data_IF_016774994448
#
_entry.id   IF_016774994448
#
_cell.length_a   1.000
_cell.length_b   1.000
_cell.length_c   1.000
_cell.angle_alpha   90.00
_cell.angle_beta   90.00
_cell.angle_gamma   90.00
#
_symmetry.space_group_name_H-M   'P 1'
#
loop_
_entity.id
_entity.type
_entity.pdbx_description
1 polymer ?
#
# COMPACT_ATOMS: atom_id res chain seq x y z
N UNK A 1 12.37 45.63 -5.13
CA UNK A 1 12.49 44.51 -5.75
C UNK A 1 11.90 43.01 -4.67
N UNK A 2 10.29 43.01 -5.31
CA UNK A 2 9.34 41.95 -4.60
C UNK A 2 10.30 40.89 -4.98
N UNK A 3 10.78 39.87 -3.86
CA UNK A 3 11.43 38.51 -3.39
C UNK A 3 10.44 37.52 -4.32
N UNK A 4 10.90 37.31 -5.56
CA UNK A 4 9.93 35.78 -6.19
C UNK A 4 10.05 34.52 -5.46
N UNK A 5 9.70 34.34 -4.17
CA UNK A 5 9.91 33.45 -3.46
C UNK A 5 8.12 32.40 -3.20
N UNK A 6 7.29 32.81 -4.36
CA UNK A 6 6.18 32.24 -4.24
C UNK A 6 5.60 30.89 -4.94
N UNK A 7 6.72 30.13 -5.19
CA UNK A 7 6.54 28.78 -5.60
C UNK A 7 6.51 27.73 -4.66
N UNK A 8 5.33 27.54 -4.71
CA UNK A 8 4.66 26.37 -3.99
C UNK A 8 5.43 25.89 -2.57
N UNK A 9 4.64 26.07 -1.48
CA UNK A 9 5.41 25.48 -0.05
C UNK A 9 4.33 24.72 -0.10
N UNK A 10 4.15 23.51 -0.91
CA UNK A 10 3.31 22.53 -0.67
C UNK A 10 4.26 21.82 0.49
N UNK A 11 3.87 21.83 1.30
CA UNK A 11 4.46 20.55 2.17
C UNK A 11 4.51 19.23 1.83
N UNK A 12 5.51 18.52 1.66
CA UNK A 12 4.95 17.31 1.10
C UNK A 12 5.53 16.45 2.09
N UNK A 13 5.10 14.86 2.39
CA UNK A 13 5.71 14.10 3.08
C UNK A 13 6.57 13.10 2.51
N UNK A 14 7.38 12.98 3.04
CA UNK A 14 8.60 11.63 3.08
C UNK A 14 8.37 10.43 2.91
N UNK A 15 8.50 9.77 1.70
CA UNK A 15 7.77 8.20 1.41
C UNK A 15 8.86 7.85 2.75
N UNK A 16 9.63 7.87 3.22
CA UNK A 16 10.65 7.03 4.10
C UNK A 16 10.42 7.44 5.58
N UNK A 17 10.67 8.73 6.12
CA UNK A 17 10.17 8.76 7.57
C UNK A 17 8.33 8.80 7.58
N UNK A 18 7.88 9.52 6.76
CA UNK A 18 6.35 9.67 6.55
C UNK A 18 6.21 10.87 7.26
N UNK A 19 6.85 11.56 7.86
CA UNK A 19 7.12 12.62 8.31
C UNK A 19 6.48 14.01 7.06
N UNK A 20 5.63 14.65 7.25
CA UNK A 20 5.53 16.17 6.24
C UNK A 20 6.83 17.00 6.31
N UNK A 21 7.47 17.61 5.62
CA UNK A 21 8.49 18.47 5.34
C UNK A 21 8.25 19.79 4.25
N UNK A 22 8.31 20.65 5.07
CA UNK A 22 8.29 21.76 4.24
C UNK A 22 9.52 21.73 3.16
N UNK A 23 10.72 21.23 3.16
CA UNK A 23 11.65 21.53 1.96
C UNK A 23 11.98 19.94 2.01
N UNK A 24 11.25 19.06 1.36
CA UNK A 24 11.53 17.77 1.21
C UNK A 24 13.04 17.44 0.48
N UNK A 25 13.23 17.87 -0.18
CA UNK A 25 14.42 17.71 -0.93
C UNK A 25 16.02 18.30 0.13
N UNK A 26 15.75 19.16 0.74
CA UNK A 26 16.58 19.17 1.87
C UNK A 26 16.93 17.94 2.75
N UNK A 27 15.79 17.71 3.40
CA UNK A 27 15.15 16.28 4.09
C UNK A 27 15.88 15.74 3.45
N UNK A 28 15.76 14.65 2.21
CA UNK A 28 16.04 13.95 1.39
C UNK A 28 17.69 14.11 1.29
N UNK A 29 18.52 15.20 1.31
CA UNK A 29 19.72 15.15 1.46
C UNK A 29 20.67 14.66 2.49
N UNK A 30 20.38 15.14 3.68
CA UNK A 30 20.37 15.66 4.91
C UNK A 30 20.05 14.05 6.00
N UNK A 31 19.10 13.12 5.81
CA UNK A 31 18.60 12.47 6.83
C UNK A 31 17.82 11.34 6.10
N UNK A 32 17.03 11.23 5.23
CA UNK A 32 16.51 10.19 4.77
C UNK A 32 17.03 8.92 3.40
N UNK A 33 17.65 10.43 2.40
CA UNK A 33 18.94 10.03 1.63
C UNK A 33 19.82 10.42 1.06
N UNK A 34 20.80 10.62 1.88
CA UNK A 34 22.05 10.98 2.18
C UNK A 34 23.30 10.82 0.91
N UNK A 35 23.42 9.58 -0.34
CA UNK A 35 23.83 9.36 -1.21
C UNK A 35 23.19 9.83 -2.45
N UNK A 36 21.99 10.53 -2.27
CA UNK A 36 20.89 10.38 -3.44
C UNK A 36 21.72 11.23 -4.42
N UNK A 37 21.75 10.84 -5.38
CA UNK A 37 21.79 11.97 -6.65
C UNK A 37 20.84 13.00 -6.85
N UNK A 38 20.83 14.30 -7.33
CA UNK A 38 20.40 14.90 -7.44
C UNK A 38 19.17 14.75 -8.41
N UNK A 39 19.25 14.05 -9.58
CA UNK A 39 17.85 13.53 -10.20
C UNK A 39 17.11 12.50 -9.48
N UNK A 40 17.71 11.59 -8.21
CA UNK A 40 16.47 10.94 -7.73
C UNK A 40 16.18 11.60 -6.61
N UNK A 41 16.50 12.69 -6.27
CA UNK A 41 15.78 13.50 -5.40
C UNK A 41 14.62 13.89 -5.67
N UNK A 42 14.82 14.73 -7.05
CA UNK A 42 13.53 15.42 -7.80
C UNK A 42 12.75 14.16 -8.42
N UNK A 43 13.03 13.32 -8.45
CA UNK A 43 12.13 12.56 -9.22
C UNK A 43 10.93 11.84 -7.50
N UNK A 44 11.83 11.46 -6.11
CA UNK A 44 11.32 11.38 -5.16
C UNK A 44 10.28 12.32 -5.03
N UNK A 45 10.44 13.70 -4.98
CA UNK A 45 10.25 15.28 -4.58
C UNK A 45 8.79 14.82 -5.71
N UNK A 46 8.71 14.85 -7.02
CA UNK A 46 7.59 14.61 -7.77
C UNK A 46 6.85 13.23 -7.76
N UNK A 47 7.29 12.68 -7.23
CA UNK A 47 6.46 11.25 -6.57
C UNK A 47 5.89 11.36 -5.69
N UNK A 48 6.11 12.13 -4.34
CA UNK A 48 5.39 12.77 -3.00
C UNK A 48 4.22 13.51 -3.85
N UNK A 49 5.16 14.82 -4.55
CA UNK A 49 4.10 15.74 -5.02
C UNK A 49 2.82 15.12 -5.74
N UNK A 50 2.65 14.35 -6.22
CA UNK A 50 1.84 13.35 -7.63
C UNK A 50 0.53 12.74 -6.30
N UNK A 51 1.47 12.05 -5.66
CA UNK A 51 0.31 11.26 -4.30
C UNK A 51 0.18 12.35 -3.39
N UNK A 52 0.45 13.27 -3.68
CA UNK A 52 -0.09 13.96 -2.26
C UNK A 52 -1.72 14.94 -3.24
N UNK A 53 -1.04 15.35 -3.86
CA UNK A 53 -2.12 15.60 -5.03
C UNK A 53 -3.37 14.78 -5.79
N UNK A 54 -3.50 13.65 -5.44
CA UNK A 54 -4.00 12.58 -6.12
C UNK A 54 -5.06 12.05 -4.72
N UNK A 55 -3.90 12.54 -3.34
CA UNK A 55 -5.06 12.23 -2.02
C UNK A 55 -5.86 13.13 -1.79
N UNK A 56 -5.80 14.53 -2.08
CA UNK A 56 -6.34 15.88 -2.14
C UNK A 56 -7.43 15.72 -2.94
N UNK A 57 -7.06 15.22 -4.48
CA UNK A 57 -8.55 15.14 -5.49
C UNK A 57 -8.99 14.51 -4.98
N UNK A 58 -8.80 13.08 -4.27
CA UNK A 58 -10.03 12.29 -3.85
C UNK A 58 -10.86 12.81 -2.58
N UNK A 59 -9.94 13.36 -1.87
CA UNK A 59 -10.78 14.00 -0.63
C UNK A 59 -11.77 15.34 -0.91
N UNK A 60 -11.22 16.15 -2.27
CA UNK A 60 -12.05 17.46 -2.38
C UNK A 60 -12.83 17.53 -3.29
N UNK A 61 -13.79 16.29 -4.22
CA UNK A 61 -14.72 16.30 -4.98
C UNK A 61 -15.51 15.19 -4.53
N UNK A 62 -16.34 15.68 -4.15
CA UNK A 62 -17.77 14.40 -3.71
C UNK A 62 -18.64 14.88 -4.34
N UNK A 63 -19.58 14.20 -5.54
CA UNK A 63 -20.65 14.28 -6.09
C UNK A 63 -21.41 13.74 -5.08
N UNK A 64 -22.99 15.20 -4.96
CA UNK A 64 -24.22 14.84 -4.29
C UNK A 64 -24.86 13.71 -4.30
N UNK A 65 -25.22 12.50 -5.56
CA UNK A 65 -25.38 11.75 -5.82
C UNK A 65 -24.31 10.03 -5.10
N UNK A 66 -23.32 10.56 -5.05
CA UNK A 66 -22.35 9.16 -4.27
C UNK A 66 -22.46 9.30 -2.58
N UNK A 67 -23.16 10.11 -2.39
CA UNK A 67 -23.87 10.69 -1.02
C UNK A 67 -25.35 9.70 -0.48
N UNK A 68 -26.01 8.88 -2.03
CA UNK A 68 -27.02 8.45 -1.37
C UNK A 68 -26.97 7.08 -1.25
N UNK A 69 -27.69 6.91 0.11
CA UNK A 69 -27.23 5.81 1.33
C UNK A 69 -28.71 4.98 0.54
N UNK A 70 -28.08 3.69 0.17
CA UNK A 70 -29.18 2.81 0.03
C UNK A 70 -29.20 1.78 0.91
N UNK A 71 -28.19 1.21 1.42
CA UNK A 71 -27.99 0.44 2.69
C UNK A 71 -29.04 -0.02 3.75
N UNK A 72 -28.39 -0.73 5.28
CA UNK A 72 -29.37 -0.13 5.92
C UNK A 72 -28.66 0.35 7.17
N UNK A 73 -27.73 0.45 7.25
CA UNK A 73 -26.97 1.53 8.36
C UNK A 73 -26.00 2.74 7.88
N UNK A 74 -26.40 3.70 7.68
CA UNK A 74 -25.47 4.67 7.30
C UNK A 74 -24.11 5.03 8.14
N UNK A 75 -23.70 4.73 8.70
CA UNK A 75 -22.10 4.81 9.54
C UNK A 75 -21.55 3.68 8.77
N UNK A 76 -22.01 2.35 8.35
CA UNK A 76 -21.12 1.26 7.31
C UNK A 76 -20.50 2.15 6.02
N UNK A 77 -21.84 2.51 5.49
CA UNK A 77 -21.68 3.38 4.45
C UNK A 77 -20.39 4.37 4.37
N UNK A 78 -20.84 5.12 5.31
CA UNK A 78 -20.01 6.25 5.20
C UNK A 78 -18.48 6.15 5.39
N UNK A 79 -18.48 5.30 6.34
CA UNK A 79 -16.70 4.27 6.79
C UNK A 79 -16.18 3.90 5.65
N UNK A 80 -17.12 3.20 4.57
CA UNK A 80 -16.76 2.42 3.59
C UNK A 80 -16.49 3.91 2.34
N UNK A 81 -17.34 4.71 2.63
CA UNK A 81 -17.23 6.15 1.34
C UNK A 81 -15.87 6.21 2.10
N UNK A 82 -15.71 6.69 2.70
CA UNK A 82 -14.09 7.65 3.14
C UNK A 82 -13.26 6.89 3.39
N UNK A 83 -13.07 5.59 3.71
CA UNK A 83 -12.20 4.28 3.29
C UNK A 83 -11.37 4.25 1.94
N UNK A 84 -12.44 4.33 0.75
CA UNK A 84 -12.49 4.13 -0.34
C UNK A 84 -11.54 5.72 -1.19
N UNK A 85 -12.48 6.60 -0.72
CA UNK A 85 -11.31 8.10 -0.95
C UNK A 85 -10.31 8.41 -0.14
N UNK A 86 -9.66 7.37 0.80
CA UNK A 86 -8.48 7.37 1.27
C UNK A 86 -8.40 8.24 2.42
N UNK A 87 -9.52 8.25 3.49
CA UNK A 87 -9.52 8.75 4.19
C UNK A 87 -8.97 7.35 5.22
N UNK A 88 -8.46 7.88 6.41
CA UNK A 88 -8.25 6.86 7.54
C UNK A 88 -9.46 6.92 8.62
N UNK A 89 -10.39 6.18 9.26
CA UNK A 89 -11.08 6.38 10.25
C UNK A 89 -10.29 5.55 11.43
N UNK A 90 -10.20 6.65 12.57
CA UNK A 90 -9.93 6.06 14.21
C UNK A 90 -11.21 5.67 14.67
N UNK A 91 -11.51 4.54 15.38
CA UNK A 91 -11.93 3.60 16.57
C UNK A 91 -13.07 2.87 15.67
N UNK A 92 -13.28 2.66 14.81
CA UNK A 92 -13.94 1.69 14.04
C UNK A 92 -14.19 0.42 14.69
N UNK A 93 -15.50 0.37 15.16
CA UNK A 93 -15.05 -1.39 15.78
C UNK A 93 -15.02 -2.19 14.98
N UNK A 94 -13.96 -2.79 15.53
CA UNK A 94 -13.58 -4.47 14.76
C UNK A 94 -14.55 -4.80 14.52
N UNK A 95 -15.38 -5.48 13.51
CA UNK A 95 -15.89 -6.28 12.72
C UNK A 95 -14.71 -7.40 12.59
N UNK A 96 -14.46 -8.76 13.49
CA UNK A 96 -13.79 -9.06 13.61
C UNK A 96 -14.76 -10.38 12.36
N UNK A 97 -14.67 -10.24 11.20
CA UNK A 97 -14.58 -10.99 10.30
C UNK A 97 -13.29 -11.63 9.79
N UNK A 98 -12.72 -12.27 10.18
CA UNK A 98 -11.24 -12.97 10.03
C UNK A 98 -10.98 -13.13 8.67
N UNK A 99 -9.57 -12.48 8.28
CA UNK A 99 -9.12 -13.70 7.39
C UNK A 99 -8.75 -13.08 6.19
N UNK A 100 -7.84 -12.04 5.76
CA UNK A 100 -7.26 -11.83 4.27
C UNK A 100 -6.84 -10.50 3.98
N UNK A 101 -5.90 -9.36 5.06
CA UNK A 101 -4.80 -8.85 4.14
C UNK A 101 -3.78 -8.90 4.72
N UNK A 102 -2.64 -9.41 4.21
CA UNK A 102 -1.28 -9.07 4.09
C UNK A 102 -0.38 -10.49 4.76
N UNK A 103 0.18 -11.27 3.40
CA UNK A 103 1.01 -11.74 3.26
C UNK A 103 2.10 -10.79 2.16
N UNK A 104 2.63 -9.93 2.62
CA UNK A 104 3.45 -9.70 1.46
C UNK A 104 4.56 -9.85 1.67
N UNK A 105 5.70 -10.43 0.85
CA UNK A 105 6.98 -10.82 0.35
C UNK A 105 7.54 -11.65 1.84
N UNK A 106 8.66 -12.70 0.60
CA UNK A 106 9.42 -13.33 1.06
C UNK A 106 9.56 -14.38 2.06
N UNK A 107 9.56 -15.69 1.04
CA UNK A 107 9.82 -17.07 1.27
C UNK A 107 10.77 -17.40 0.22
N UNK A 108 11.27 -17.49 -0.36
CA UNK A 108 12.68 -18.39 -1.03
C UNK A 108 12.31 -19.55 -0.76
N UNK A 109 12.34 -20.50 -1.72
CA UNK A 109 11.42 -21.10 -2.28
C UNK A 109 12.32 -22.87 -1.56
N UNK A 110 11.25 -23.67 -1.41
CA UNK A 110 11.45 -25.25 -1.34
C UNK A 110 10.12 -26.02 -1.09
N UNK A 111 9.71 -26.44 -2.10
CA UNK A 111 8.71 -26.99 -2.80
C UNK A 111 8.50 -28.03 -3.37
N UNK A 112 8.96 -29.21 -3.41
CA UNK A 112 9.00 -30.66 -4.06
C UNK A 112 9.04 -31.52 -3.84
N UNK A 113 9.27 -31.99 -2.33
CA UNK A 113 9.48 -33.36 -1.79
C UNK A 113 8.42 -34.16 -1.64
N UNK A 114 7.14 -33.87 -1.63
CA UNK A 114 5.75 -34.26 -1.22
C UNK A 114 5.35 -35.19 -2.84
N UNK A 115 5.79 -35.15 -3.62
CA UNK A 115 5.09 -35.72 -4.94
C UNK A 115 5.87 -36.63 -5.24
N UNK A 116 7.01 -36.62 -4.91
CA UNK A 116 7.98 -37.89 -5.09
C UNK A 116 7.51 -38.99 -4.22
N UNK A 117 7.89 -38.89 -3.86
CA UNK A 117 7.36 -39.77 -2.21
C UNK A 117 6.32 -40.80 -2.58
N UNK A 118 5.48 -40.38 -3.50
CA UNK A 118 3.75 -40.66 -3.44
C UNK A 118 4.06 -41.36 -4.74
N UNK A 119 4.91 -41.35 -5.75
CA UNK A 119 5.11 -42.01 -6.89
C UNK A 119 6.23 -43.14 -6.79
N UNK A 120 6.52 -43.22 -5.55
CA UNK A 120 8.08 -44.11 -5.36
C UNK A 120 6.95 -45.21 -4.22
N UNK A 121 5.82 -45.10 -3.92
CA UNK A 121 5.15 -45.86 -2.93
C UNK A 121 4.47 -46.64 -4.01
N UNK A 122 3.46 -46.00 -4.94
CA UNK A 122 2.87 -46.64 -5.89
C UNK A 122 3.71 -47.91 -7.18
N UNK A 123 4.95 -47.59 -7.36
CA UNK A 123 6.04 -48.75 -7.89
C UNK A 123 6.25 -49.61 -7.02
N UNK A 124 6.11 -49.14 -5.81
CA UNK A 124 6.84 -50.62 -5.23
C UNK A 124 5.48 -51.70 -4.66
N UNK A 125 4.10 -51.15 -4.79
CA UNK A 125 3.09 -51.85 -4.85
C UNK A 125 2.96 -52.45 -6.40
N UNK A 126 3.16 -52.21 -6.99
CA UNK A 126 2.64 -53.03 -8.35
C UNK A 126 3.86 -53.87 -8.89
N UNK A 127 5.17 -53.52 -7.98
CA UNK A 127 6.11 -55.19 -7.93
C UNK A 127 5.53 -55.99 -7.13
N UNK A 128 5.12 -55.61 -6.12
CA UNK A 128 4.52 -57.08 -5.14
C UNK A 128 3.33 -57.59 -6.02
N UNK A 129 3.03 -57.19 -6.57
CA UNK A 129 1.53 -57.88 -7.70
C UNK A 129 2.04 -58.61 -8.42
N UNK A 130 2.95 -58.37 -8.96
CA UNK A 130 3.44 -59.92 -10.34
C UNK A 130 4.48 -60.88 -9.84
N UNK A 131 4.60 -61.12 -8.32
CA UNK A 131 5.48 -62.34 -7.69
C UNK A 131 4.47 -63.40 -7.24
N UNK A 132 2.86 -63.03 -7.22
CA UNK A 132 2.02 -64.19 -6.72
C UNK A 132 1.39 -65.12 -7.82
#
# INVERSE_FOLDING_TARGET
MASKWNQSRCAVACKFCFKVQDCLPVHLKRTCRKFATAEEIENLVKEGRERMRTILRRLSVVNYEDLEFHTADPKEFFTRFLEERGCYIQGKPLCFETSQILSNDDKKGEGNDKQEERRQEERQQEEQQQEE
#
